data_IF_338352861864
#
_entry.id   IF_338352861864
#
_cell.length_a   1.000
_cell.length_b   1.000
_cell.length_c   1.000
_cell.angle_alpha   90.00
_cell.angle_beta   90.00
_cell.angle_gamma   90.00
#
_symmetry.space_group_name_H-M   'P 1'
#
loop_
_entity.id
_entity.type
_entity.pdbx_description
1 polymer ?
#
# COMPACT_ATOMS: atom_id res chain seq x y z
N UNK A 1 -15.24 -22.80 60.19
CA UNK A 1 -16.24 -21.89 59.58
C UNK A 1 -15.15 -21.58 58.67
N UNK A 2 -15.50 -22.04 57.17
CA UNK A 2 -14.39 -21.75 55.97
C UNK A 2 -15.06 -21.03 55.28
N UNK A 3 -14.22 -19.52 54.64
CA UNK A 3 -14.49 -19.08 54.19
C UNK A 3 -13.92 -19.02 52.49
N UNK A 4 -14.87 -19.66 51.82
CA UNK A 4 -14.59 -19.62 50.09
C UNK A 4 -14.71 -17.97 49.79
N UNK A 5 -13.40 -17.66 49.45
CA UNK A 5 -13.09 -16.66 48.36
C UNK A 5 -13.52 -16.42 47.29
N UNK A 6 -14.39 -16.03 46.72
CA UNK A 6 -15.05 -16.03 45.28
C UNK A 6 -14.03 -14.85 44.57
N UNK A 7 -12.97 -15.28 43.88
CA UNK A 7 -12.14 -14.46 42.68
C UNK A 7 -13.04 -14.51 41.48
N UNK A 8 -13.25 -12.73 41.51
CA UNK A 8 -13.86 -12.12 40.50
C UNK A 8 -12.76 -12.10 38.81
N UNK A 9 -12.84 -13.22 38.03
CA UNK A 9 -12.09 -12.99 36.76
C UNK A 9 -12.70 -11.99 36.07
N UNK A 10 -12.08 -10.75 36.00
CA UNK A 10 -12.72 -9.36 35.50
C UNK A 10 -12.17 -10.12 33.80
N UNK A 11 -13.16 -10.20 33.00
CA UNK A 11 -12.43 -10.28 31.40
C UNK A 11 -12.47 -8.86 30.84
N UNK A 12 -11.11 -8.25 30.83
CA UNK A 12 -11.07 -7.80 29.60
C UNK A 12 -11.38 -7.84 28.38
N UNK A 13 -12.91 -7.65 27.93
CA UNK A 13 -13.23 -7.17 26.52
C UNK A 13 -12.26 -5.88 25.60
N UNK A 14 -11.38 -6.43 25.23
CA UNK A 14 -10.77 -5.95 24.13
C UNK A 14 -11.51 -5.75 22.84
N UNK A 15 -12.07 -4.55 22.59
CA UNK A 15 -13.20 -4.07 22.09
C UNK A 15 -12.12 -3.76 20.74
N UNK A 16 -12.20 -4.35 19.48
CA UNK A 16 -11.48 -4.24 18.42
C UNK A 16 -11.58 -2.44 17.94
N UNK A 17 -11.26 -1.81 17.88
CA UNK A 17 -11.73 -0.92 16.72
C UNK A 17 -12.27 -1.02 15.55
N UNK A 18 -13.83 -1.29 15.13
CA UNK A 18 -14.49 -0.89 14.44
C UNK A 18 -13.30 -0.13 12.99
N UNK A 19 -13.01 -0.96 11.97
CA UNK A 19 -12.25 0.13 10.73
C UNK A 19 -13.47 0.98 10.46
N UNK A 20 -14.17 1.91 10.85
CA UNK A 20 -15.12 2.75 10.08
C UNK A 20 -14.43 3.64 9.19
N UNK A 21 -14.36 3.29 8.04
CA UNK A 21 -13.64 4.22 6.72
C UNK A 21 -14.21 5.55 6.99
N UNK A 22 -13.12 6.62 7.03
CA UNK A 22 -14.11 7.96 7.29
C UNK A 22 -13.88 8.55 5.24
N UNK A 23 -15.29 9.08 5.36
CA UNK A 23 -15.67 9.24 3.87
C UNK A 23 -14.43 10.49 3.90
N UNK A 24 -13.82 10.95 3.17
CA UNK A 24 -12.98 11.96 2.83
C UNK A 24 -13.41 12.06 1.91
N UNK A 25 -13.93 13.63 1.50
CA UNK A 25 -14.25 13.99 0.16
C UNK A 25 -12.89 14.14 -0.95
N UNK A 26 -13.41 13.23 -2.34
CA UNK A 26 -12.61 13.20 -2.64
C UNK A 26 -11.78 11.79 -3.19
N UNK A 27 -11.60 11.10 -2.26
CA UNK A 27 -11.25 9.49 -1.78
C UNK A 27 -12.36 8.56 -1.55
N UNK A 28 -12.29 7.55 -2.11
CA UNK A 28 -13.50 6.87 -1.61
C UNK A 28 -12.83 5.49 -0.98
N UNK A 29 -13.11 4.92 -0.16
CA UNK A 29 -12.76 3.92 0.55
C UNK A 29 -11.21 4.40 0.96
N UNK A 30 -11.55 5.40 1.96
CA UNK A 30 -10.15 5.75 2.54
C UNK A 30 -9.94 4.94 4.03
N UNK A 31 -8.85 4.76 4.31
CA UNK A 31 -8.45 4.41 5.31
C UNK A 31 -6.59 5.08 5.84
N UNK A 32 -6.96 5.16 7.47
CA UNK A 32 -5.28 5.08 7.66
C UNK A 32 -5.01 3.48 8.06
N UNK A 33 -4.24 3.03 7.37
CA UNK A 33 -3.48 1.85 7.84
C UNK A 33 -3.05 2.03 9.24
N UNK A 34 -1.84 3.19 9.32
CA UNK A 34 -0.95 2.86 10.57
C UNK A 34 -0.62 4.37 10.77
N UNK A 35 0.68 4.73 11.24
CA UNK A 35 0.99 6.01 11.69
C UNK A 35 1.59 6.65 10.07
N UNK A 36 1.96 5.81 9.05
CA UNK A 36 2.44 6.69 7.80
C UNK A 36 1.65 5.98 6.39
N UNK A 37 0.56 4.89 6.69
CA UNK A 37 0.41 4.59 5.22
C UNK A 37 -1.04 4.52 5.22
N UNK A 38 -1.12 5.06 4.39
CA UNK A 38 -2.92 5.12 3.92
C UNK A 38 -3.14 4.31 2.74
N UNK A 39 -4.51 3.93 2.57
CA UNK A 39 -5.00 3.65 1.58
C UNK A 39 -6.65 4.23 0.55
N UNK A 40 -6.94 4.10 -0.87
CA UNK A 40 -7.87 4.50 -0.99
C UNK A 40 -8.05 4.40 -2.65
N UNK A 41 -9.21 4.54 -2.63
CA UNK A 41 -9.29 4.81 -4.15
C UNK A 41 -8.59 6.18 -5.03
N UNK A 42 -8.34 5.89 -6.25
CA UNK A 42 -8.14 6.62 -7.34
C UNK A 42 -8.92 8.44 -6.22
N UNK A 43 -7.86 9.24 -5.89
CA UNK A 43 -7.90 10.44 -5.53
C UNK A 43 -8.53 11.47 -6.54
N UNK A 44 -9.37 11.87 -6.36
CA UNK A 44 -10.01 13.54 -7.36
C UNK A 44 -8.71 14.88 -6.82
N UNK A 45 -8.46 15.82 -7.17
CA UNK A 45 -7.93 17.12 -7.11
C UNK A 45 -8.13 17.04 -5.70
N UNK A 46 -9.45 17.38 -4.84
CA UNK A 46 -9.90 17.49 -3.77
C UNK A 46 -8.86 16.24 -3.25
N UNK A 47 -9.32 15.44 -3.10
CA UNK A 47 -8.61 14.16 -2.43
C UNK A 47 -6.66 14.27 -2.57
N UNK A 48 -6.45 14.68 -3.51
CA UNK A 48 -4.79 14.85 -3.43
C UNK A 48 -4.49 16.07 -2.77
N UNK A 49 -5.36 17.17 -2.93
CA UNK A 49 -4.89 18.20 -1.66
C UNK A 49 -5.62 17.78 -0.63
N UNK A 50 -6.31 17.31 -0.17
CA UNK A 50 -6.47 16.66 0.98
C UNK A 50 -4.87 15.38 1.68
N UNK A 51 -4.88 14.64 0.98
CA UNK A 51 -3.58 14.05 0.75
C UNK A 51 -2.08 14.83 1.52
N UNK A 52 -1.68 15.88 0.23
CA UNK A 52 -0.89 17.19 1.03
C UNK A 52 -0.93 17.33 2.31
N UNK A 53 -2.02 18.11 2.55
CA UNK A 53 -2.43 18.48 3.56
C UNK A 53 -2.43 17.79 4.73
N UNK A 54 -2.66 16.56 5.16
CA UNK A 54 -2.29 15.70 5.97
C UNK A 54 -0.69 14.93 6.14
N UNK A 55 0.01 15.28 5.46
CA UNK A 55 1.47 15.40 5.26
C UNK A 55 1.86 13.54 4.25
N UNK A 56 0.79 13.38 3.15
CA UNK A 56 1.10 12.06 2.67
C UNK A 56 2.39 12.80 1.57
N UNK A 57 3.21 12.12 1.75
CA UNK A 57 4.36 12.28 0.64
C UNK A 57 4.78 11.63 -0.65
N UNK A 58 4.58 10.71 -0.46
CA UNK A 58 4.69 9.38 -1.79
C UNK A 58 2.91 8.86 -1.98
N UNK A 59 2.57 9.18 -3.25
CA UNK A 59 1.46 8.28 -3.81
C UNK A 59 1.92 7.29 -4.68
N UNK A 60 1.37 6.19 -4.25
CA UNK A 60 1.72 4.75 -5.13
C UNK A 60 0.51 4.40 -5.47
N UNK A 61 0.54 4.59 -7.35
CA UNK A 61 -0.33 4.34 -7.77
C UNK A 61 -0.16 2.81 -8.59
N UNK A 62 -1.52 1.55 -8.10
CA UNK A 62 -1.09 0.12 -8.96
C UNK A 62 -2.17 -0.07 -9.66
N UNK A 63 -2.34 1.25 -10.46
CA UNK A 63 -3.28 0.95 -12.00
C UNK A 63 -2.34 0.69 -13.25
N UNK A 64 -2.80 0.30 -14.16
CA UNK A 64 -2.23 0.22 -15.46
C UNK A 64 -1.70 1.84 -16.14
N UNK A 65 -0.65 1.23 -16.78
CA UNK A 65 -0.01 3.07 -17.21
C UNK A 65 -0.89 3.52 -18.37
N UNK A 66 -1.27 4.94 -18.03
CA UNK A 66 -2.22 5.30 -19.31
C UNK A 66 -2.16 6.32 -18.97
N UNK A 67 -3.29 7.36 -19.68
CA UNK A 67 -3.57 8.92 -19.63
C UNK A 67 -3.89 9.24 -17.98
N UNK A 68 -5.04 8.74 -17.41
CA UNK A 68 -5.39 8.60 -16.13
C UNK A 68 -4.38 8.85 -15.33
N UNK A 69 -3.35 7.94 -15.36
CA UNK A 69 -2.32 7.91 -14.45
C UNK A 69 -1.09 9.00 -14.73
N UNK A 70 -0.86 9.81 -16.12
CA UNK A 70 0.21 10.29 -15.98
C UNK A 70 -0.70 11.87 -16.01
N UNK A 71 -2.16 12.20 -16.02
CA UNK A 71 -2.64 13.17 -15.36
C UNK A 71 -2.27 12.98 -13.89
N UNK A 72 -2.34 11.81 -13.20
CA UNK A 72 -2.18 12.05 -11.79
C UNK A 72 -1.29 12.54 -11.38
N UNK A 73 0.13 11.90 -12.07
CA UNK A 73 1.38 12.13 -11.95
C UNK A 73 2.02 13.83 -11.94
N UNK A 74 1.54 14.64 -12.57
CA UNK A 74 1.64 16.06 -12.42
C UNK A 74 1.11 16.60 -11.67
N UNK A 75 -0.45 16.11 -11.04
CA UNK A 75 -1.13 16.83 -10.12
C UNK A 75 -0.73 16.45 -8.42
N UNK A 76 0.20 15.25 -8.62
CA UNK A 76 0.49 14.82 -7.38
C UNK A 76 1.87 15.47 -7.01
N UNK A 77 2.66 15.86 -8.80
CA UNK A 77 4.19 16.70 -8.67
C UNK A 77 3.76 18.18 -8.47
N UNK A 78 3.06 18.31 -8.94
CA UNK A 78 2.65 19.63 -8.74
C UNK A 78 2.03 20.26 -7.18
N UNK A 79 1.63 19.32 -6.63
CA UNK A 79 1.42 19.69 -5.19
C UNK A 79 2.64 19.01 -4.08
N UNK A 80 3.91 18.88 -4.62
CA UNK A 80 5.08 18.60 -3.94
C UNK A 80 4.90 17.30 -3.32
N UNK A 81 4.36 16.30 -3.92
CA UNK A 81 4.17 15.43 -3.62
C UNK A 81 5.45 14.26 -4.63
N UNK A 82 5.75 13.22 -4.03
CA UNK A 82 6.34 11.88 -5.13
C UNK A 82 5.25 11.08 -5.53
N UNK A 83 5.39 10.95 -7.06
CA UNK A 83 4.51 9.75 -7.35
C UNK A 83 5.06 9.02 -8.21
N UNK A 84 4.38 7.52 -7.74
CA UNK A 84 5.39 6.48 -7.72
C UNK A 84 4.13 5.33 -8.88
N UNK A 85 4.57 4.64 -9.83
CA UNK A 85 3.61 4.04 -10.32
C UNK A 85 4.22 2.53 -10.47
N UNK A 86 3.61 1.20 -9.73
CA UNK A 86 4.08 -0.03 -10.04
C UNK A 86 2.55 -0.84 -10.73
N UNK A 87 2.36 -0.77 -12.07
CA UNK A 87 0.99 -1.30 -12.65
C UNK A 87 1.03 -2.99 -12.41
N UNK A 88 -0.42 -2.76 -11.95
CA UNK A 88 -0.78 -4.37 -11.64
C UNK A 88 -2.13 -4.35 -12.47
N UNK A 89 -1.90 -5.68 -13.24
CA UNK A 89 -2.96 -5.58 -14.38
C UNK A 89 -4.14 -6.51 -14.12
N UNK A 90 -5.49 -6.28 -14.32
CA UNK A 90 -6.13 -6.92 -14.23
C UNK A 90 -6.83 -7.94 -13.25
N UNK A 91 -7.10 -9.00 -13.66
CA UNK A 91 -7.22 -10.03 -12.24
C UNK A 91 -5.92 -11.11 -11.51
N UNK A 92 -5.03 -10.85 -11.86
CA UNK A 92 -4.00 -11.23 -11.44
C UNK A 92 -3.13 -10.83 -10.18
N UNK A 93 -2.74 -11.78 -9.27
CA UNK A 93 -2.00 -10.77 -7.73
C UNK A 93 -0.42 -10.37 -8.26
N UNK A 94 -0.31 -9.74 -7.39
CA UNK A 94 0.75 -9.20 -7.79
C UNK A 94 2.35 -10.21 -7.85
N UNK A 95 2.97 -9.66 -8.54
CA UNK A 95 4.35 -10.82 -8.66
C UNK A 95 5.42 -10.62 -7.67
N UNK A 96 6.36 -10.99 -7.20
CA UNK A 96 7.59 -10.96 -6.57
C UNK A 96 8.50 -9.78 -6.35
N UNK A 97 8.36 -9.69 -7.66
CA UNK A 97 8.98 -8.39 -8.12
C UNK A 97 8.64 -6.88 -7.80
N UNK A 98 7.04 -6.63 -8.02
CA UNK A 98 5.97 -6.11 -7.75
C UNK A 98 5.78 -5.69 -6.48
N UNK A 99 5.65 -6.82 -5.14
CA UNK A 99 5.56 -6.54 -3.70
C UNK A 99 6.53 -6.44 -3.18
N UNK A 100 7.60 -6.93 -3.38
CA UNK A 100 9.13 -6.60 -3.26
C UNK A 100 9.83 -5.31 -3.04
N UNK A 101 9.15 -4.48 -4.50
CA UNK A 101 9.83 -2.89 -4.49
C UNK A 101 8.68 -1.91 -3.95
N UNK A 102 7.25 -2.56 -3.72
CA UNK A 102 6.01 -1.88 -3.14
C UNK A 102 6.33 -1.75 -1.64
N UNK A 103 6.58 -3.17 -0.83
CA UNK A 103 6.78 -3.21 0.45
C UNK A 103 8.74 -2.65 0.67
N UNK A 104 9.38 -2.22 0.03
CA UNK A 104 10.66 -1.91 0.27
C UNK A 104 10.21 -0.28 -0.35
N UNK A 105 9.62 0.12 -0.60
CA UNK A 105 9.23 1.69 -0.68
C UNK A 105 8.13 2.25 0.12
N UNK A 106 7.39 1.60 0.78
CA UNK A 106 5.97 1.99 1.87
C UNK A 106 7.61 1.89 3.24
N UNK A 107 8.35 0.85 3.35
CA UNK A 107 9.14 0.89 4.65
C UNK A 107 10.05 1.73 4.34
N UNK A 108 10.70 2.17 3.21
CA UNK A 108 11.96 3.54 2.97
C UNK A 108 11.10 4.46 3.92
N UNK A 109 11.74 5.22 4.96
CA UNK A 109 11.75 6.32 5.67
C UNK A 109 11.86 7.56 5.18
N UNK A 110 12.71 7.17 3.83
CA UNK A 110 12.92 8.76 2.99
C UNK A 110 11.51 8.86 1.93
N UNK A 111 10.94 8.03 2.24
CA UNK A 111 9.55 7.90 1.39
C UNK A 111 7.93 8.69 1.95
N UNK A 112 8.88 9.54 3.29
CA UNK A 112 7.28 10.56 4.27
C UNK A 112 6.13 8.74 4.14
N UNK A 113 5.47 9.63 4.20
CA UNK A 113 3.66 9.12 4.82
C UNK A 113 3.43 9.29 3.23
N UNK A 114 2.71 7.31 2.73
CA UNK A 114 2.93 7.11 1.89
C UNK A 114 1.05 6.58 1.28
N UNK A 115 0.72 7.11 0.97
CA UNK A 115 -0.94 6.56 0.21
C UNK A 115 -1.32 5.39 -1.16
N UNK A 116 -1.41 4.54 -0.94
CA UNK A 116 -1.55 3.43 -1.34
C UNK A 116 -3.21 3.54 -2.06
N UNK A 117 -2.89 3.61 -3.62
CA UNK A 117 -4.34 2.98 -4.16
C UNK A 117 -4.54 2.28 -5.37
N UNK A 118 -5.87 1.89 -5.93
CA UNK A 118 -5.62 1.52 -7.07
C UNK A 118 -7.45 2.43 -7.92
N UNK A 119 -7.90 1.50 -8.75
CA UNK A 119 -9.40 2.17 -9.47
C UNK A 119 -10.02 2.59 -8.02
N UNK A 120 -10.52 1.43 -7.45
CA UNK A 120 -11.52 1.59 -6.08
C UNK A 120 -11.12 1.39 -4.71
N UNK A 121 -9.20 1.37 -4.66
CA UNK A 121 -9.50 0.94 -2.91
C UNK A 121 -9.11 -0.45 -2.71
N UNK A 122 -9.65 -1.00 -3.31
CA UNK A 122 -10.10 -2.54 -2.88
C UNK A 122 -9.64 -3.45 -3.22
N UNK A 123 -9.58 -3.70 -4.30
CA UNK A 123 -8.69 -5.44 -4.66
C UNK A 123 -7.39 -5.04 -4.95
N UNK A 124 -6.53 -4.56 -5.66
CA UNK A 124 -5.01 -4.39 -6.12
C UNK A 124 -4.28 -3.57 -4.71
N UNK A 125 -5.16 -2.90 -3.81
CA UNK A 125 -4.90 -2.28 -2.81
C UNK A 125 -4.70 -3.12 -1.69
N UNK A 126 -5.88 -3.83 -1.46
CA UNK A 126 -6.04 -5.11 -0.23
C UNK A 126 -5.27 -5.65 -0.05
N UNK A 127 -4.71 -6.94 -1.91
CA UNK A 127 -3.82 -7.36 -1.99
C UNK A 127 -2.30 -7.12 -1.55
N UNK A 128 -1.75 -5.49 -1.44
CA UNK A 128 -0.87 -4.82 -1.40
C UNK A 128 -0.85 -4.72 0.68
N UNK A 129 -2.13 -3.96 0.40
CA UNK A 129 -1.69 -3.87 2.32
C UNK A 129 -1.85 -5.08 2.71
N UNK A 130 -2.76 -6.26 2.71
CA UNK A 130 -2.52 -7.27 3.24
C UNK A 130 -1.01 -8.04 3.38
N UNK A 131 -0.42 -7.78 2.16
CA UNK A 131 1.33 -8.12 2.26
C UNK A 131 1.88 -7.34 3.15
N UNK A 132 1.54 -6.31 3.42
CA UNK A 132 2.26 -5.65 3.97
C UNK A 132 1.93 -5.93 5.50
N UNK A 133 0.27 -6.13 6.00
CA UNK A 133 0.41 -6.59 7.22
C UNK A 133 1.23 -7.02 7.61
N UNK A 134 1.20 -8.11 6.82
CA UNK A 134 2.10 -9.83 7.24
C UNK A 134 3.41 -9.63 7.19
N UNK A 135 4.11 -8.74 6.72
CA UNK A 135 5.65 -8.54 6.56
C UNK A 135 5.87 -7.26 7.71
N UNK A 136 4.79 -6.62 7.51
CA UNK A 136 5.68 -5.08 9.16
C UNK A 136 4.91 -5.65 10.20
N UNK A 137 3.22 -6.08 10.13
CA UNK A 137 2.58 -6.10 11.35
C UNK A 137 3.26 -7.64 12.04
N UNK A 138 3.08 -8.50 11.33
CA UNK A 138 3.48 -9.76 11.62
C UNK A 138 1.89 -10.47 11.76
N UNK A 139 0.69 -9.61 11.00
CA UNK A 139 -0.17 -10.52 11.04
C UNK A 139 -0.35 -11.69 10.08
N UNK A 140 -1.29 -13.02 10.64
CA UNK A 140 -1.52 -13.99 10.11
C UNK A 140 -2.04 -13.99 8.63
N UNK A 141 -1.90 -14.50 7.19
CA UNK A 141 -2.62 -14.56 6.86
C UNK A 141 -4.06 -14.62 6.41
N UNK A 142 -4.66 -15.34 7.58
CA UNK A 142 -6.39 -15.17 7.38
C UNK A 142 -6.78 -14.00 7.98
N UNK A 143 -6.03 -13.19 8.75
CA UNK A 143 -6.60 -11.86 9.49
C UNK A 143 -6.14 -10.68 8.56
N UNK A 144 -5.50 -10.67 7.65
CA UNK A 144 -4.80 -10.04 6.39
C UNK A 144 -5.79 -9.97 5.34
N UNK A 145 -6.49 -11.17 5.14
CA UNK A 145 -7.62 -11.51 3.84
C UNK A 145 -8.68 -11.04 4.43
N UNK A 146 -9.10 -11.63 6.10
CA UNK A 146 -10.44 -10.55 6.62
C UNK A 146 -10.74 -8.64 6.43
N UNK A 147 -9.07 -8.39 7.13
CA UNK A 147 -8.89 -6.73 6.63
C UNK A 147 -9.37 -6.38 5.08
N UNK A 148 -8.54 -7.10 4.49
CA UNK A 148 -8.79 -7.19 2.34
C UNK A 148 -9.90 -6.89 2.34
N UNK A 149 -10.98 -8.06 2.72
CA UNK A 149 -12.24 -7.99 2.48
C UNK A 149 -13.56 -6.94 3.10
N UNK A 150 -12.82 -6.70 4.94
CA UNK A 150 -13.89 -5.82 4.68
C UNK A 150 -13.59 -4.33 4.25
N UNK A 151 -12.38 -4.10 3.71
CA UNK A 151 -12.06 -2.86 2.57
C UNK A 151 -12.21 -2.88 1.10
N UNK A 152 -13.62 -4.11 1.03
CA UNK A 152 -14.29 -4.41 -0.51
C UNK A 152 -13.53 -5.38 -1.25
N UNK A 153 -12.53 -6.45 -0.74
CA UNK A 153 -12.07 -6.94 -1.93
C UNK A 153 -12.92 -7.68 -2.45
N UNK A 154 -13.37 -7.94 -4.08
CA UNK A 154 -14.75 -8.76 -4.36
C UNK A 154 -14.08 -10.19 -3.99
N UNK A 155 -15.49 -10.91 -3.76
CA UNK A 155 -15.37 -12.58 -3.74
C UNK A 155 -14.53 -13.36 -4.76
N UNK A 156 -14.86 -12.64 -6.12
CA UNK A 156 -14.79 -12.99 -6.92
C UNK A 156 -13.10 -12.95 -7.44
N UNK A 157 -12.71 -12.22 -6.90
CA UNK A 157 -10.63 -12.01 -6.93
C UNK A 157 -10.24 -12.99 -6.19
N UNK A 158 -10.52 -14.11 -6.86
CA UNK A 158 -9.78 -15.52 -6.33
C UNK A 158 -8.09 -15.53 -5.93
N UNK A 159 -7.62 -15.01 -7.37
CA UNK A 159 -6.34 -15.06 -7.63
C UNK A 159 -5.77 -14.47 -6.59
N UNK A 160 -6.30 -12.79 -5.94
CA UNK A 160 -5.30 -12.30 -5.13
C UNK A 160 -5.66 -13.10 -3.77
N UNK A 161 -6.80 -13.24 -3.81
CA UNK A 161 -7.07 -13.89 -1.91
C UNK A 161 -6.44 -15.42 -1.78
N UNK A 162 -6.32 -16.19 -3.17
CA UNK A 162 -5.37 -16.83 -2.89
C UNK A 162 -3.98 -16.80 -2.26
N UNK A 163 -3.19 -15.56 -3.52
CA UNK A 163 -2.16 -14.73 -3.31
C UNK A 163 -1.90 -14.49 -1.51
N UNK A 164 -2.79 -13.37 -1.03
CA UNK A 164 -2.96 -13.11 0.41
C UNK A 164 -2.90 -14.60 1.08
N UNK A 165 -3.66 -15.76 1.23
CA UNK A 165 -3.63 -16.34 1.87
C UNK A 165 -2.24 -17.80 1.95
N UNK A 166 -1.43 -17.21 0.49
CA UNK A 166 -0.29 -18.31 0.79
C UNK A 166 0.87 -17.23 0.93
N UNK A 167 1.08 -16.20 1.17
CA UNK A 167 2.18 -14.87 0.70
C UNK A 167 2.81 -15.11 2.26
N UNK A 168 4.05 -14.75 1.92
CA UNK A 168 5.64 -15.09 2.36
C UNK A 168 6.19 -14.13 2.31
N UNK A 169 6.69 -12.85 3.46
CA UNK A 169 7.63 -11.98 3.18
C UNK A 169 8.95 -12.57 2.76
N UNK A 170 9.35 -11.33 1.80
CA UNK A 170 10.27 -11.64 1.04
C UNK A 170 11.68 -11.46 2.25
N UNK A 171 12.25 -12.72 1.77
CA UNK A 171 13.66 -12.59 2.38
C UNK A 171 14.85 -11.38 2.13
N UNK A 172 15.77 -11.02 3.32
CA UNK A 172 16.40 -9.85 3.12
C UNK A 172 17.44 -10.05 1.74
N UNK A 173 17.69 -11.15 1.12
CA UNK A 173 18.58 -11.31 0.03
C UNK A 173 17.67 -11.15 -1.23
N UNK A 174 16.09 -11.21 -1.15
CA UNK A 174 15.34 -11.16 -2.45
C UNK A 174 15.37 -9.58 -2.49
N UNK A 175 15.01 -9.06 -1.54
CA UNK A 175 15.27 -7.21 -0.82
C UNK A 175 16.16 -6.80 -1.34
N UNK A 176 17.35 -7.10 -1.04
CA UNK A 176 18.39 -7.13 -1.82
C UNK A 176 18.83 -7.03 -3.53
N UNK A 177 18.42 -8.01 -3.66
CA UNK A 177 18.73 -8.23 -5.02
C UNK A 177 17.31 -7.03 -6.17
N UNK A 178 16.08 -7.09 -5.37
CA UNK A 178 15.36 -6.00 -5.87
C UNK A 178 16.11 -4.42 -5.88
N UNK A 179 16.52 -4.09 -5.20
CA UNK A 179 17.03 -2.62 -4.68
C UNK A 179 18.28 -2.56 -5.59
N UNK A 180 18.99 -3.58 -6.31
CA UNK A 180 20.29 -3.35 -6.95
C UNK A 180 19.90 -3.79 -8.45
N UNK A 181 18.58 -3.94 -8.74
CA UNK A 181 17.97 -4.15 -10.04
C UNK A 181 18.33 -2.57 -10.91
N UNK A 182 18.28 -3.26 -12.08
CA UNK A 182 18.59 -1.95 -13.42
C UNK A 182 17.51 -0.66 -13.33
N UNK A 183 16.39 -0.52 -12.24
CA UNK A 183 15.66 0.29 -12.05
C UNK A 183 16.15 1.56 -11.88
N UNK A 184 17.24 1.40 -10.56
CA UNK A 184 17.47 1.88 -9.60
C UNK A 184 18.45 2.62 -10.03
N UNK A 185 19.77 2.14 -11.84
CA UNK A 185 20.32 2.62 -11.74
C UNK A 185 20.04 4.30 -12.34
N UNK A 186 20.83 5.56 -11.93
CA UNK A 186 20.88 6.98 -12.04
C UNK A 186 21.50 6.75 -13.74
N UNK A 187 20.54 7.65 -14.70
CA UNK A 187 20.80 7.54 -15.97
C UNK A 187 22.22 8.13 -16.21
N UNK A 188 23.16 7.72 -16.59
CA UNK A 188 24.38 7.38 -17.00
C UNK A 188 24.36 8.94 -17.77
N UNK A 189 24.18 9.97 -17.66
CA UNK A 189 24.64 10.99 -18.76
C UNK A 189 25.14 10.74 -20.31
N UNK A 190 24.57 10.31 -20.86
CA UNK A 190 25.71 10.26 -22.26
C UNK A 190 26.36 11.69 -22.93
N UNK A 191 27.72 10.92 -22.81
CA UNK A 191 28.71 11.60 -23.58
C UNK A 191 28.44 12.10 -24.48
N UNK A 192 28.08 13.64 -24.81
CA UNK A 192 28.33 14.42 -25.74
C UNK A 192 29.34 14.51 -26.49
N UNK A 193 29.26 13.21 -27.71
CA UNK A 193 30.34 13.28 -28.76
C UNK A 193 30.39 14.30 -29.55
N UNK A 194 31.92 15.12 -28.94
CA UNK A 194 32.42 16.30 -29.89
C UNK A 194 32.33 16.55 -31.10
N UNK A 195 31.93 16.61 -31.83
CA UNK A 195 32.28 16.77 -33.63
C UNK A 195 32.90 18.05 -33.59
N UNK A 196 34.31 17.82 -33.56
CA UNK A 196 35.56 18.70 -34.41
C UNK A 196 35.74 19.43 -35.33
N UNK A 197 35.66 20.47 -36.21
CA UNK A 197 35.66 20.70 -37.45
C UNK A 197 36.13 20.29 -38.30
#
# INVERSE_FOLDING_TARGET
MSRFGRSIFAILLFSLPALAGSSVQGIGNFYQVDGHVYRGAQPTTEGLNYLAKIGVKTVLDLRENGERSSREAELVRALGMQYVNVPMTGLAPPTEAEITKILALIEDGSAGAVFVHCMRGADRTGAVIAAYRIDHDHWDNARALKEARACGMAFFQLPRQSYVRNFRPPTREERAETSNGPLNRPATPTAASSVSP
#
